data_IF_294760303901
#
_entry.id   IF_294760303901
#
_cell.length_a   1.000
_cell.length_b   1.000
_cell.length_c   1.000
_cell.angle_alpha   90.00
_cell.angle_beta   90.00
_cell.angle_gamma   90.00
#
_symmetry.space_group_name_H-M   'P 1'
#
loop_
_entity.id
_entity.type
_entity.pdbx_description
1 polymer ?
#
# COMPACT_ATOMS: atom_id res chain seq x y z
N UNK A 1 -9.80 -27.98 -4.18
CA UNK A 1 -9.96 -27.15 -3.17
C UNK A 1 -11.28 -26.49 -4.25
N UNK A 2 -12.17 -26.55 -3.71
CA UNK A 2 -13.08 -25.40 -4.39
C UNK A 2 -12.89 -24.22 -4.14
N UNK A 3 -12.06 -23.31 -4.62
CA UNK A 3 -12.59 -22.04 -4.71
C UNK A 3 -14.25 -21.78 -5.06
N UNK A 4 -14.94 -21.27 -4.05
CA UNK A 4 -16.38 -20.41 -4.36
C UNK A 4 -15.38 -19.98 -5.72
N UNK A 5 -16.83 -19.38 -6.58
CA UNK A 5 -16.23 -18.10 -7.61
C UNK A 5 -16.12 -16.74 -7.18
N UNK A 6 -15.13 -16.58 -6.90
CA UNK A 6 -14.75 -15.04 -6.54
C UNK A 6 -15.58 -14.25 -7.59
N UNK A 7 -16.42 -13.39 -7.31
CA UNK A 7 -17.33 -12.50 -8.23
C UNK A 7 -15.89 -11.74 -8.50
N UNK A 8 -16.04 -11.41 -9.78
CA UNK A 8 -15.09 -10.34 -10.74
C UNK A 8 -15.93 -9.25 -10.76
N UNK A 9 -15.29 -8.22 -10.04
CA UNK A 9 -16.33 -6.33 -10.47
C UNK A 9 -14.96 -5.52 -10.49
N UNK A 10 -16.21 -4.40 -11.46
CA UNK A 10 -15.12 -3.46 -11.96
C UNK A 10 -14.52 -2.89 -10.56
N UNK A 11 -12.93 -2.41 -10.81
CA UNK A 11 -12.07 -1.92 -9.84
C UNK A 11 -12.50 -1.15 -8.66
N UNK A 12 -13.19 -0.23 -9.06
CA UNK A 12 -13.53 1.02 -8.06
C UNK A 12 -14.86 0.29 -7.51
N UNK A 13 -16.14 -0.46 -7.65
CA UNK A 13 -16.82 -0.80 -7.26
C UNK A 13 -16.36 -1.87 -6.35
N UNK A 14 -15.56 -3.02 -6.75
CA UNK A 14 -14.66 -3.78 -5.22
C UNK A 14 -13.81 -3.45 -4.72
N UNK A 15 -13.54 -2.02 -4.62
CA UNK A 15 -12.66 -1.19 -3.69
C UNK A 15 -13.97 -0.67 -2.45
N UNK A 16 -15.00 -0.13 -3.43
CA UNK A 16 -16.26 0.54 -2.45
C UNK A 16 -16.74 -0.43 -1.75
N UNK A 17 -17.26 -1.74 -1.93
CA UNK A 17 -17.43 -2.98 -1.45
C UNK A 17 -16.73 -3.29 -0.75
N UNK A 18 -15.48 -3.33 -0.67
CA UNK A 18 -14.63 -3.69 0.91
C UNK A 18 -14.22 -2.59 1.51
N UNK A 19 -14.64 -1.91 1.06
CA UNK A 19 -13.55 -0.51 2.36
C UNK A 19 -15.28 0.36 2.30
N UNK A 20 -16.11 0.46 1.88
CA UNK A 20 -17.09 1.88 1.73
C UNK A 20 -16.32 2.95 1.60
N UNK A 21 -15.08 2.28 1.07
CA UNK A 21 -14.25 4.14 0.20
C UNK A 21 -14.79 4.07 -1.49
N UNK A 22 -14.44 5.03 -1.96
CA UNK A 22 -14.68 4.65 -3.13
C UNK A 22 -13.06 6.06 -3.77
N UNK A 23 -12.03 5.50 -3.88
CA UNK A 23 -11.55 6.22 -4.63
C UNK A 23 -11.11 6.50 -5.99
N UNK A 24 -10.21 7.41 -6.92
CA UNK A 24 -10.05 8.02 -8.00
C UNK A 24 -9.96 6.92 -8.96
N UNK A 25 -10.14 6.66 -9.58
CA UNK A 25 -10.16 5.61 -11.02
C UNK A 25 -8.45 5.21 -11.22
N UNK A 26 -7.58 6.38 -11.36
CA UNK A 26 -6.00 6.54 -11.15
C UNK A 26 -5.48 5.68 -10.37
N UNK A 27 -5.79 5.75 -9.02
CA UNK A 27 -5.67 5.53 -7.87
C UNK A 27 -5.91 3.92 -7.90
N UNK A 28 -6.69 3.55 -8.22
CA UNK A 28 -6.83 2.26 -8.23
C UNK A 28 -6.14 1.30 -9.04
N UNK A 29 -6.34 1.61 -10.40
CA UNK A 29 -5.66 1.29 -11.52
C UNK A 29 -4.20 1.49 -11.45
N UNK A 30 -3.59 2.47 -10.49
CA UNK A 30 -2.14 2.18 -10.06
C UNK A 30 -1.95 1.27 -9.31
N UNK A 31 -2.64 1.13 -8.35
CA UNK A 31 -2.82 -0.48 -7.64
C UNK A 31 -2.40 -1.53 -8.54
N UNK A 32 -3.08 -1.77 -9.39
CA UNK A 32 -3.23 -2.88 -10.28
C UNK A 32 -2.32 -2.94 -11.42
N UNK A 33 -1.26 -1.99 -11.54
CA UNK A 33 -0.24 -1.68 -12.67
C UNK A 33 0.91 -1.59 -12.29
N UNK A 34 1.36 -1.26 -10.75
CA UNK A 34 3.08 -0.69 -10.13
C UNK A 34 2.35 -1.24 -9.04
N UNK A 35 3.32 -2.15 -8.40
CA UNK A 35 3.81 -2.15 -7.31
C UNK A 35 3.53 -0.81 -6.18
N UNK A 36 3.09 -1.10 -4.80
CA UNK A 36 3.34 -0.44 -4.27
C UNK A 36 4.86 0.05 -3.46
N UNK A 37 4.90 1.05 -2.51
CA UNK A 37 6.07 1.23 -1.92
C UNK A 37 6.68 -0.08 -1.07
N UNK A 38 5.75 -0.93 -1.00
CA UNK A 38 6.17 -2.56 0.05
C UNK A 38 6.59 -2.91 -1.10
N UNK A 39 6.06 -2.72 -2.59
CA UNK A 39 6.36 -4.29 -3.20
C UNK A 39 5.17 -4.95 -3.87
N UNK A 40 3.90 -4.07 -2.77
CA UNK A 40 2.72 -5.15 -2.84
C UNK A 40 1.35 -4.73 -4.01
N UNK A 41 1.14 -5.32 -5.07
CA UNK A 41 0.25 -5.01 -6.45
C UNK A 41 -1.14 -5.35 -6.30
N UNK A 42 -2.17 -4.66 -6.49
CA UNK A 42 -3.13 -5.40 -6.17
C UNK A 42 -3.50 -6.17 -7.80
N UNK A 43 -4.12 -7.71 -7.37
CA UNK A 43 -4.40 -8.91 -8.04
C UNK A 43 -5.78 -8.36 -8.73
N UNK A 44 -5.78 -8.36 -10.12
CA UNK A 44 -6.69 -8.27 -11.08
C UNK A 44 -6.45 -8.99 -12.69
N UNK A 45 -8.15 -9.08 -13.13
CA UNK A 45 -7.96 -9.80 -14.42
C UNK A 45 -8.38 -8.76 -15.52
N UNK A 46 -7.98 -9.22 -16.67
CA UNK A 46 -8.69 -7.98 -18.03
C UNK A 46 -9.26 -9.02 -18.59
N UNK A 47 -10.51 -8.26 -18.89
CA UNK A 47 -11.62 -8.96 -19.69
C UNK A 47 -11.77 -7.83 -20.90
N UNK A 48 -11.46 -8.25 -22.08
CA UNK A 48 -12.36 -7.62 -23.43
C UNK A 48 -11.81 -5.88 -23.03
N UNK A 49 -10.59 -5.54 -22.14
CA UNK A 49 -10.07 -4.42 -22.20
C UNK A 49 -10.29 -3.51 -20.76
N UNK A 50 -11.74 -4.34 -19.89
CA UNK A 50 -11.83 -4.12 -18.88
C UNK A 50 -10.66 -4.58 -17.58
N UNK A 51 -10.37 -3.94 -16.63
CA UNK A 51 -9.76 -4.67 -15.41
C UNK A 51 -10.52 -4.87 -14.27
N UNK A 52 -10.69 -5.82 -13.98
CA UNK A 52 -11.33 -6.95 -13.00
C UNK A 52 -10.66 -7.09 -11.63
N UNK A 53 -11.32 -7.13 -10.77
CA UNK A 53 -10.93 -7.77 -9.48
C UNK A 53 -12.06 -8.45 -8.03
N UNK A 54 -11.91 -9.01 -7.12
CA UNK A 54 -12.27 -9.40 -6.34
C UNK A 54 -12.55 -8.52 -5.05
N UNK A 55 -13.44 -9.02 -4.37
CA UNK A 55 -13.55 -8.06 -2.76
C UNK A 55 -12.35 -8.59 -2.27
N UNK A 56 -12.32 -9.89 -2.00
CA UNK A 56 -11.38 -10.68 -1.24
C UNK A 56 -9.67 -10.02 -1.29
N UNK A 57 -9.86 -10.26 -3.27
CA UNK A 57 -8.46 -9.46 -3.41
C UNK A 57 -8.07 -8.23 -3.00
N UNK A 58 -9.03 -7.55 -2.90
CA UNK A 58 -9.20 -5.84 -1.98
C UNK A 58 -8.28 -5.67 -0.86
N UNK A 59 -9.17 -6.46 -0.03
CA UNK A 59 -9.14 -6.74 0.69
C UNK A 59 -7.34 -7.25 1.83
N UNK A 60 -7.02 -8.54 0.95
CA UNK A 60 -6.03 -9.02 0.68
C UNK A 60 -4.89 -8.03 0.35
N UNK A 61 -4.89 -6.97 -0.62
CA UNK A 61 -4.10 -5.96 -0.68
C UNK A 61 -3.75 -5.14 0.27
N UNK A 62 -5.05 -5.03 0.86
CA UNK A 62 -5.20 -4.03 2.18
C UNK A 62 -3.98 -4.43 2.93
N UNK A 63 -4.77 -5.15 3.92
CA UNK A 63 -4.25 -5.99 4.67
C UNK A 63 -2.17 -6.19 4.70
N UNK A 64 -2.04 -6.68 3.71
CA UNK A 64 -0.89 -6.79 3.26
C UNK A 64 -0.26 -5.55 3.21
N UNK A 65 -0.85 -4.62 2.65
CA UNK A 65 -0.17 -2.59 2.85
C UNK A 65 0.28 -2.30 3.98
N UNK A 66 -0.98 -3.03 4.96
CA UNK A 66 -0.97 -1.96 6.19
C UNK A 66 -0.49 -3.03 7.02
N UNK A 67 0.11 -4.18 6.85
CA UNK A 67 1.27 -4.99 7.59
C UNK A 67 2.72 -4.77 7.61
N UNK A 68 2.39 -4.47 6.20
CA UNK A 68 4.31 -3.83 5.63
C UNK A 68 4.16 -2.40 5.97
N UNK A 69 3.24 -1.48 6.16
CA UNK A 69 3.08 -0.60 6.60
C UNK A 69 3.97 -0.33 7.96
N UNK A 70 3.16 -1.21 8.62
CA UNK A 70 2.97 -1.42 10.57
C UNK A 70 4.47 -1.94 10.39
N UNK A 71 4.69 -3.11 10.00
CA UNK A 71 6.07 -3.56 10.14
C UNK A 71 7.37 -2.87 9.76
N UNK A 72 7.52 -1.70 8.60
CA UNK A 72 7.93 -0.93 8.72
C UNK A 72 7.79 0.38 9.40
N UNK A 73 7.16 0.65 10.23
CA UNK A 73 6.96 1.70 11.37
C UNK A 73 7.86 1.24 12.74
N UNK A 74 8.12 -0.21 12.71
CA UNK A 74 9.59 -0.93 13.17
C UNK A 74 10.50 -0.53 12.28
N UNK A 75 10.78 -0.29 11.29
CA UNK A 75 12.15 -0.11 10.72
C UNK A 75 12.33 0.96 9.55
N UNK A 76 13.26 1.82 10.07
CA UNK A 76 13.32 2.67 8.73
C UNK A 76 12.97 4.07 8.83
N UNK A 77 13.63 4.62 10.01
CA UNK A 77 13.74 6.29 9.45
C UNK A 77 14.35 6.35 8.40
N UNK A 78 14.13 7.02 7.18
CA UNK A 78 14.15 6.72 5.74
C UNK A 78 15.85 8.07 5.89
N UNK A 79 16.93 8.05 4.82
CA UNK A 79 18.34 8.07 4.68
C UNK A 79 18.37 10.17 5.18
N UNK A 80 17.49 10.66 5.11
CA UNK A 80 17.23 11.99 5.07
C UNK A 80 16.52 12.26 6.54
N UNK A 81 15.60 11.66 7.23
CA UNK A 81 15.22 11.45 8.37
C UNK A 81 16.71 11.34 9.31
N UNK A 82 17.48 10.16 9.27
CA UNK A 82 18.32 9.36 9.96
C UNK A 82 19.37 10.73 9.81
N UNK A 83 19.68 11.21 8.66
CA UNK A 83 20.81 12.20 9.01
C UNK A 83 20.09 13.52 9.49
N UNK A 84 19.16 14.06 9.34
CA UNK A 84 18.43 15.39 10.27
C UNK A 84 18.60 14.77 11.88
N UNK A 85 18.29 13.38 11.95
CA UNK A 85 18.34 13.29 13.33
C UNK A 85 19.58 13.15 13.60
N UNK A 86 20.39 13.01 13.00
CA UNK A 86 21.90 12.90 12.85
C UNK A 86 22.60 14.28 13.26
N UNK A 87 22.19 15.00 12.50
CA UNK A 87 22.48 16.36 12.89
C UNK A 87 21.73 17.07 13.80
N UNK A 88 20.68 16.60 14.44
CA UNK A 88 20.14 17.53 15.84
C UNK A 88 21.22 16.84 16.72
N UNK A 89 21.59 15.84 16.72
CA UNK A 89 21.94 15.40 17.74
C UNK A 89 23.32 15.91 18.06
N UNK A 90 24.17 15.79 16.80
CA UNK A 90 25.40 16.58 16.95
C UNK A 90 25.33 18.05 17.20
N UNK A 91 24.39 18.67 17.13
CA UNK A 91 24.11 20.14 17.41
C UNK A 91 24.11 19.98 18.85
N UNK A 92 23.54 19.31 19.59
CA UNK A 92 23.25 19.02 20.94
C UNK A 92 23.84 18.75 21.79
N UNK A 93 25.15 17.84 21.15
CA UNK A 93 26.16 17.57 21.96
C UNK A 93 27.03 19.13 21.91
N UNK A 94 27.36 19.47 20.86
CA UNK A 94 28.18 21.10 20.36
C UNK A 94 27.41 21.96 21.39
N UNK A 95 26.19 21.78 21.44
CA UNK A 95 25.57 22.89 22.85
C UNK A 95 25.95 22.46 23.92
N UNK A 96 26.09 20.95 24.31
CA UNK A 96 25.77 20.84 25.69
C UNK A 96 27.69 21.14 25.85
N UNK A 97 28.63 21.15 25.05
CA UNK A 97 29.73 20.91 25.40
C UNK A 97 30.11 19.98 25.69
N UNK A 98 30.22 18.62 25.54
CA UNK A 98 30.35 17.16 25.28
C UNK A 98 30.72 16.44 23.96
#
# INVERSE_FOLDING_TARGET
MNESPETLLPLRDAVERATGRRPGVSTVMRWCQKPNRYGIKLRSRKLGGLRLTSIQAVEEYIDRTTAAADGAAMNVSTSRQIERAHHAAMRELDEAGI
#
